data_IF_097618276852
#
_entry.id   IF_097618276852
#
_cell.length_a   1.000
_cell.length_b   1.000
_cell.length_c   1.000
_cell.angle_alpha   90.00
_cell.angle_beta   90.00
_cell.angle_gamma   90.00
#
_symmetry.space_group_name_H-M   'P 1'
#
loop_
_entity.id
_entity.type
_entity.pdbx_description
1 polymer ?
#
# COMPACT_ATOMS: atom_id res chain seq x y z
N UNK A 1 17.49 -1.66 9.36
CA UNK A 1 16.81 -2.76 8.21
C UNK A 1 17.86 -3.42 7.41
N UNK A 2 19.25 -3.42 8.22
CA UNK A 2 20.61 -3.49 7.34
C UNK A 2 21.14 -4.66 6.94
N UNK A 3 20.12 -6.18 7.38
CA UNK A 3 20.42 -7.35 7.00
C UNK A 3 19.08 -7.43 5.63
N UNK A 4 18.55 -6.39 5.26
CA UNK A 4 17.48 -6.18 4.17
C UNK A 4 18.77 -5.45 2.96
N UNK A 5 19.83 -5.17 3.34
CA UNK A 5 20.91 -4.57 2.17
C UNK A 5 21.59 -5.66 1.42
N UNK A 6 21.69 -6.85 1.83
CA UNK A 6 22.35 -8.23 1.27
C UNK A 6 21.26 -8.81 0.23
N UNK A 7 20.20 -8.14 0.01
CA UNK A 7 19.35 -8.21 -1.13
C UNK A 7 19.32 -7.61 -2.41
N UNK A 8 19.14 -8.24 -3.13
CA UNK A 8 19.27 -7.33 -5.07
C UNK A 8 17.82 -6.50 -5.05
N UNK A 9 16.78 -7.45 -4.50
CA UNK A 9 15.18 -6.45 -4.81
C UNK A 9 14.68 -7.22 -3.24
N UNK A 10 13.67 -6.30 -2.85
CA UNK A 10 12.86 -6.28 -1.57
C UNK A 10 11.23 -6.21 -2.35
N UNK A 11 10.35 -7.43 -2.15
CA UNK A 11 8.94 -7.51 -1.96
C UNK A 11 8.32 -6.78 -1.00
N UNK A 12 7.48 -6.23 -1.02
CA UNK A 12 6.75 -5.26 0.91
C UNK A 12 5.42 -5.93 0.16
N UNK A 13 4.79 -7.30 0.61
CA UNK A 13 3.61 -7.62 0.40
C UNK A 13 2.77 -7.16 1.66
N UNK A 14 2.10 -5.78 2.23
CA UNK A 14 1.29 -5.22 3.15
C UNK A 14 -0.01 -5.13 2.84
N UNK A 15 -0.93 -4.88 3.71
CA UNK A 15 -2.45 -4.43 3.58
C UNK A 15 -2.18 -3.34 2.78
N UNK A 16 -3.15 -2.52 2.53
CA UNK A 16 -3.45 -1.70 1.34
C UNK A 16 -4.38 -0.54 2.21
N UNK A 17 -3.42 -0.06 3.19
CA UNK A 17 -3.83 0.61 4.13
C UNK A 17 -2.93 1.71 4.76
N UNK A 18 -3.06 2.72 6.10
CA UNK A 18 -2.08 3.41 6.49
C UNK A 18 -0.99 2.87 6.95
N UNK A 19 -0.87 1.77 7.63
CA UNK A 19 0.04 0.75 8.84
C UNK A 19 0.84 0.39 7.52
N UNK A 20 0.19 -0.13 6.52
CA UNK A 20 1.06 -0.81 5.18
C UNK A 20 2.06 0.14 4.72
N UNK A 21 0.82 0.87 4.48
CA UNK A 21 1.89 2.17 3.28
C UNK A 21 2.79 2.90 4.03
N UNK A 22 2.43 2.92 5.31
CA UNK A 22 3.57 3.50 6.51
C UNK A 22 5.08 2.48 6.53
N UNK A 23 4.71 1.30 6.69
CA UNK A 23 5.68 0.41 6.68
C UNK A 23 6.80 0.40 5.30
N UNK A 24 6.02 0.46 4.17
CA UNK A 24 7.04 0.81 2.89
C UNK A 24 7.45 2.01 2.68
N UNK A 25 7.28 2.86 3.21
CA UNK A 25 7.88 4.28 3.09
C UNK A 25 9.19 4.40 4.12
N UNK A 26 9.13 3.55 5.16
CA UNK A 26 9.91 3.14 6.34
C UNK A 26 11.04 2.33 5.60
N UNK A 27 11.02 1.35 4.95
CA UNK A 27 12.23 0.43 4.48
C UNK A 27 12.35 1.05 2.78
N UNK A 28 11.70 1.61 2.15
CA UNK A 28 12.40 2.63 0.99
C UNK A 28 13.13 3.55 1.15
N UNK A 29 12.52 4.55 2.15
CA UNK A 29 13.85 5.41 2.79
C UNK A 29 15.14 4.83 3.12
N UNK A 30 14.89 3.71 3.46
CA UNK A 30 16.61 2.31 3.84
C UNK A 30 16.88 1.86 2.63
N UNK A 31 16.19 1.32 1.96
CA UNK A 31 16.31 0.76 0.73
C UNK A 31 16.65 1.27 -0.50
N UNK A 32 15.85 3.04 -0.83
CA UNK A 32 16.66 3.35 -1.79
C UNK A 32 16.08 2.22 -3.25
N UNK A 33 16.18 1.89 -3.88
CA UNK A 33 15.91 1.29 -5.39
C UNK A 33 15.46 -0.22 -5.52
N UNK A 34 15.66 -0.90 -4.45
CA UNK A 34 15.59 -2.06 -4.09
C UNK A 34 14.38 -2.58 -3.78
N UNK A 35 13.71 -1.69 -3.20
CA UNK A 35 12.54 -1.77 -2.21
C UNK A 35 11.49 -1.91 -3.47
N UNK A 36 10.18 -2.53 -3.25
CA UNK A 36 8.68 -2.86 -4.43
C UNK A 36 7.81 -2.99 -3.68
N UNK A 37 6.72 -2.11 -3.42
CA UNK A 37 5.22 -2.51 -3.21
C UNK A 37 4.84 -3.26 -4.28
N UNK A 38 4.12 -4.80 -3.80
CA UNK A 38 3.45 -5.70 -4.18
C UNK A 38 1.67 -4.95 -4.45
N UNK A 39 1.58 -4.74 -5.24
CA UNK A 39 0.42 -4.08 -5.36
C UNK A 39 -0.30 -4.40 -7.27
N UNK A 40 -1.36 -4.46 -7.90
CA UNK A 40 -1.68 -4.70 -8.94
C UNK A 40 -1.61 -2.78 -9.70
N UNK A 41 -1.00 -3.22 -10.67
CA UNK A 41 -0.69 -1.88 -12.11
C UNK A 41 -1.98 -1.30 -12.13
N UNK A 42 -3.63 -1.94 -11.68
CA UNK A 42 -4.60 -1.28 -12.04
C UNK A 42 -5.73 -1.81 -11.21
N UNK A 43 -6.55 -0.96 -10.11
CA UNK A 43 -6.89 -1.38 -8.54
C UNK A 43 -8.39 -2.09 -9.20
N UNK A 44 -8.93 -1.40 -10.64
CA UNK A 44 -10.61 -1.75 -10.95
C UNK A 44 -11.13 -3.32 -10.78
N UNK A 45 -10.53 -3.76 -10.86
CA UNK A 45 -10.84 -5.69 -11.00
C UNK A 45 -11.04 -5.57 -9.37
N UNK A 46 -10.56 -4.87 -8.32
CA UNK A 46 -10.50 -5.90 -6.73
C UNK A 46 -11.12 -4.69 -5.87
N UNK A 47 -11.95 -3.57 -6.75
CA UNK A 47 -12.41 -2.55 -5.88
C UNK A 47 -13.27 -2.88 -4.62
N UNK A 48 -14.15 -4.15 -5.10
CA UNK A 48 -15.25 -4.50 -4.48
C UNK A 48 -14.77 -4.98 -3.23
N UNK A 49 -13.10 -5.36 -3.14
CA UNK A 49 -12.72 -6.14 -2.14
C UNK A 49 -12.16 -5.28 -1.04
N UNK A 50 -12.18 -3.67 -1.47
CA UNK A 50 -11.79 -2.63 -0.41
C UNK A 50 -13.02 -2.44 0.38
N UNK A 51 -13.13 -2.93 1.77
CA UNK A 51 -14.34 -3.68 2.53
C UNK A 51 -13.69 -2.92 3.82
N UNK A 52 -12.82 -2.59 4.17
CA UNK A 52 -12.19 -1.96 6.01
C UNK A 52 -12.76 -1.31 5.67
N UNK A 53 -13.38 -0.55 6.46
CA UNK A 53 -13.95 1.13 7.07
C UNK A 53 -12.61 1.99 7.56
N UNK A 54 -12.07 2.56 7.78
CA UNK A 54 -11.03 3.31 8.24
C UNK A 54 -11.38 3.87 10.12
N UNK A 55 -10.78 3.56 10.44
CA UNK A 55 -11.13 3.87 11.62
C UNK A 55 -11.54 5.52 12.39
N UNK A 56 -10.42 6.07 11.39
CA UNK A 56 -10.60 7.96 11.62
C UNK A 56 -10.29 8.08 10.25
N UNK A 57 -10.79 9.68 10.32
CA UNK A 57 -10.97 10.47 8.82
C UNK A 57 -9.29 11.11 8.54
N UNK A 58 -8.47 11.33 9.72
CA UNK A 58 -7.17 11.37 10.21
C UNK A 58 -6.10 10.09 9.42
N UNK A 59 -6.89 9.06 9.53
CA UNK A 59 -6.25 7.78 9.16
C UNK A 59 -6.49 7.49 7.53
N UNK A 60 -7.63 7.73 7.19
CA UNK A 60 -7.58 7.62 5.73
C UNK A 60 -7.14 8.79 4.91
N UNK A 61 -6.78 10.13 5.66
CA UNK A 61 -6.21 11.02 4.58
C UNK A 61 -4.62 10.65 4.93
N UNK A 62 -4.47 10.19 6.12
CA UNK A 62 -2.62 10.00 5.83
C UNK A 62 -2.29 8.89 4.89
N UNK A 63 -3.44 7.70 4.60
CA UNK A 63 -3.47 6.45 3.74
C UNK A 63 -3.36 7.51 2.57
N UNK A 64 -4.04 8.34 2.00
CA UNK A 64 -4.07 8.95 0.81
C UNK A 64 -2.99 9.73 0.39
N UNK A 65 -2.16 10.98 1.76
CA UNK A 65 -1.21 11.67 1.36
C UNK A 65 -0.02 10.25 1.38
N UNK A 66 0.37 8.92 2.07
CA UNK A 66 1.33 7.98 2.14
C UNK A 66 1.56 7.60 0.41
N UNK A 67 0.11 7.11 -0.31
CA UNK A 67 0.05 6.95 -1.57
C UNK A 67 0.47 7.26 -2.65
N UNK A 68 -0.03 8.71 -2.66
CA UNK A 68 0.13 9.83 -3.55
C UNK A 68 1.89 10.52 -3.30
N UNK A 69 2.51 10.46 -2.41
CA UNK A 69 3.78 10.70 -1.78
C UNK A 69 4.75 9.34 -2.76
N UNK A 70 4.51 8.16 -2.97
CA UNK A 70 4.84 6.66 -3.15
C UNK A 70 4.76 6.88 -4.38
N UNK A 71 3.68 7.86 -5.20
CA UNK A 71 3.09 7.79 -6.56
C UNK A 71 2.09 6.52 -6.51
N UNK A 72 1.60 5.91 -5.96
CA UNK A 72 0.35 4.85 -5.99
C UNK A 72 -0.65 5.20 -6.51
N UNK A 73 -0.75 5.70 -7.08
CA UNK A 73 -2.06 6.76 -8.15
C UNK A 73 -2.86 6.06 -8.24
N UNK A 74 -3.15 4.53 -8.43
CA UNK A 74 -3.99 3.94 -8.69
C UNK A 74 -4.60 3.31 -7.25
N UNK A 75 -3.87 3.18 -6.35
CA UNK A 75 -4.12 3.14 -4.92
C UNK A 75 -4.76 4.18 -4.66
N UNK A 76 -4.25 5.43 -4.74
CA UNK A 76 -4.62 6.77 -3.82
C UNK A 76 -6.45 6.81 -4.87
N UNK A 77 -6.64 6.29 -5.79
CA UNK A 77 -8.13 6.70 -6.78
C UNK A 77 -8.99 5.31 -6.01
N UNK A 78 -8.49 4.12 -5.78
CA UNK A 78 -8.97 3.48 -5.43
C UNK A 78 -9.71 3.88 -3.86
N UNK A 79 -8.67 4.35 -2.79
CA UNK A 79 -9.19 4.64 -1.81
C UNK A 79 -10.07 5.75 -1.52
N UNK A 80 -10.19 7.04 -2.88
CA UNK A 80 -10.80 8.03 -2.84
C UNK A 80 -12.13 7.41 -3.46
N UNK A 81 -12.76 6.26 -4.58
CA UNK A 81 -13.64 6.07 -4.64
C UNK A 81 -14.16 4.92 -3.70
N UNK A 82 -13.91 4.33 -3.02
CA UNK A 82 -14.07 3.45 -1.90
C UNK A 82 -14.68 3.70 -0.80
N UNK A 83 -13.63 4.72 -0.34
CA UNK A 83 -13.63 5.46 0.97
C UNK A 83 -12.97 4.37 2.28
N UNK A 84 -12.51 3.15 1.67
CA UNK A 84 -12.50 2.16 2.15
C UNK A 84 -10.47 1.17 2.29
N UNK A 85 -10.50 0.47 2.76
CA UNK A 85 -8.77 -0.29 2.76
C UNK A 85 -9.31 -1.69 2.68
N UNK A 86 -8.12 -2.35 2.09
CA UNK A 86 -8.35 -3.65 1.59
C UNK A 86 -7.04 -4.77 2.40
N UNK A 87 -7.13 -5.47 3.31
CA UNK A 87 -5.83 -6.60 3.56
C UNK A 87 -5.58 -7.14 2.19
N UNK A 88 -4.31 -7.34 2.58
CA UNK A 88 -3.12 -7.63 1.19
C UNK A 88 -3.89 -9.22 0.79
N UNK A 89 -4.34 -9.89 1.66
CA UNK A 89 -4.70 -11.92 1.10
C UNK A 89 -5.95 -11.29 0.26
N UNK A 90 -6.98 -10.67 0.24
CA UNK A 90 -8.35 -10.29 -0.85
C UNK A 90 -7.46 -10.58 -2.31
N UNK A 91 -5.99 -10.12 -2.43
CA UNK A 91 -5.98 -10.60 -3.64
C UNK A 91 -5.84 -12.31 -4.39
N UNK A 92 -5.80 -13.23 -3.10
CA UNK A 92 -4.90 -14.15 -3.36
C UNK A 92 -6.20 -15.31 -3.42
N UNK A 93 -7.77 -14.69 -2.99
CA UNK A 93 -9.17 -15.65 -3.14
C UNK A 93 -9.39 -15.57 -4.83
N UNK A 94 -8.87 -15.60 -5.81
CA UNK A 94 -8.83 -15.85 -7.62
C UNK A 94 -8.32 -16.87 -7.55
#
# INVERSE_FOLDING_TARGET
>A
LDWLQGYEEVFCAFDYDAGGLQMFATIAASLTDKARFVQPADWQPWLNRFCKIPDSTERFTKALSLAETLRFVSLAEAFRTTGKFMEQEMILDE
#
